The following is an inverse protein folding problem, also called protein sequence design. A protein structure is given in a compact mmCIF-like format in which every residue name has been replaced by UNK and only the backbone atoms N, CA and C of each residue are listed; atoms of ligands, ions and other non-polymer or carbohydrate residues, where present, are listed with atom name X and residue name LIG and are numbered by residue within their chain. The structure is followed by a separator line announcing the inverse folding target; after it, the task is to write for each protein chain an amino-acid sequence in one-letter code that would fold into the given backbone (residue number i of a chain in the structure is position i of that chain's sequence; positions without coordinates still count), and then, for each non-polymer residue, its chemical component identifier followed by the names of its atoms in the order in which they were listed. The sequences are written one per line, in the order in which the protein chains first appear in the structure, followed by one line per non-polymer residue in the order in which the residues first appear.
data_IF_832885188023
#
_entry.id   IF_832885188023
#
_cell.length_a   1.000
_cell.length_b   1.000
_cell.length_c   1.000
_cell.angle_alpha   90.00
_cell.angle_beta   90.00
_cell.angle_gamma   90.00
#
_symmetry.space_group_name_H-M   'P 1'
#
loop_
_entity.id
_entity.type
_entity.pdbx_description
1 polymer ?
#
# COMPACT_ATOMS: atom_id res chain seq x y z
N UNK A 1 3.42 28.34 -3.44
CA UNK A 1 2.85 27.21 -3.30
C UNK A 1 3.60 26.49 -2.45
N UNK A 2 2.95 25.48 -1.29
CA UNK A 2 3.84 25.12 -0.74
C UNK A 2 3.15 23.13 -0.81
N UNK A 3 3.67 22.23 -1.40
CA UNK A 3 2.77 20.81 -1.77
C UNK A 3 3.09 19.92 -0.78
N UNK A 4 2.27 19.19 0.01
CA UNK A 4 1.74 18.38 1.27
C UNK A 4 1.93 16.78 0.24
N UNK A 5 2.93 16.24 0.55
CA UNK A 5 3.22 14.76 -0.16
C UNK A 5 2.91 13.76 0.95
N UNK A 6 1.73 13.38 0.91
CA UNK A 6 1.39 12.31 2.26
C UNK A 6 1.75 10.67 1.16
N UNK A 7 3.12 10.09 2.35
CA UNK A 7 3.59 9.40 1.01
C UNK A 7 3.48 8.06 1.61
N UNK A 8 4.72 7.14 1.20
CA UNK A 8 5.06 6.06 1.79
C UNK A 8 5.13 4.86 0.54
N UNK A 9 4.54 5.18 -0.44
CA UNK A 9 4.80 4.70 -2.22
C UNK A 9 6.61 5.10 -2.66
N UNK A 10 6.44 4.01 -4.02
CA UNK A 10 7.99 4.87 -4.74
C UNK A 10 7.16 5.74 -5.62
N UNK A 11 5.74 5.89 -5.48
CA UNK A 11 5.45 6.80 -6.42
C UNK A 11 5.11 8.21 -5.96
N UNK A 12 5.07 8.11 -4.25
CA UNK A 12 5.64 9.61 -3.36
C UNK A 12 6.78 9.91 -3.75
N UNK A 13 8.09 9.13 -3.74
CA UNK A 13 9.17 9.20 -3.58
C UNK A 13 9.59 9.73 -5.42
N UNK A 14 9.20 9.61 -6.11
CA UNK A 14 9.22 9.55 -8.30
C UNK A 14 8.73 10.85 -7.49
N UNK A 15 7.42 11.45 -7.03
CA UNK A 15 7.16 12.22 -7.31
C UNK A 15 8.03 14.18 -6.59
N UNK A 16 8.46 13.66 -5.31
CA UNK A 16 9.20 14.39 -4.17
C UNK A 16 10.60 14.22 -5.54
N UNK A 17 11.52 13.78 -5.89
CA UNK A 17 12.25 14.38 -7.11
C UNK A 17 11.77 14.68 -8.23
N UNK A 18 10.34 14.89 -8.79
CA UNK A 18 10.42 15.96 -9.92
C UNK A 18 9.99 17.14 -9.21
N UNK A 19 9.24 17.32 -8.31
CA UNK A 19 9.11 18.77 -7.46
C UNK A 19 10.14 19.11 -7.05
N UNK A 20 11.39 18.94 -6.59
CA UNK A 20 12.35 19.50 -6.73
C UNK A 20 13.19 19.23 -7.59
N UNK A 21 13.41 19.06 -8.72
CA UNK A 21 13.45 19.10 -10.36
C UNK A 21 13.06 20.30 -10.66
N UNK A 22 12.04 20.86 -10.65
CA UNK A 22 10.93 21.53 -11.18
C UNK A 22 11.32 22.73 -10.18
N UNK A 23 11.95 22.65 -8.77
CA UNK A 23 12.37 23.95 -8.05
C UNK A 23 10.35 24.52 -7.23
N UNK A 24 10.03 23.10 -7.39
CA UNK A 24 9.14 23.49 -6.47
C UNK A 24 8.58 23.26 -4.90
N UNK A 25 8.31 23.99 -3.87
CA UNK A 25 8.62 23.86 -2.48
C UNK A 25 7.57 22.71 -2.10
N UNK A 26 7.60 21.73 -1.56
CA UNK A 26 7.38 20.69 -0.86
C UNK A 26 7.74 20.26 0.32
N UNK A 27 6.78 18.83 0.99
CA UNK A 27 6.88 18.58 2.53
C UNK A 27 6.46 17.03 2.30
N UNK A 28 7.66 15.83 2.65
CA UNK A 28 6.77 14.90 2.47
C UNK A 28 6.49 14.15 3.92
N UNK A 29 5.33 13.42 4.25
CA UNK A 29 4.76 12.87 5.92
C UNK A 29 4.88 11.67 5.47
N UNK A 30 5.63 10.51 6.46
CA UNK A 30 5.55 9.70 6.45
C UNK A 30 5.05 8.87 7.54
N UNK A 31 4.24 7.91 7.65
CA UNK A 31 3.24 7.60 8.87
C UNK A 31 4.27 7.17 10.19
N UNK A 32 5.25 6.57 9.96
CA UNK A 32 6.47 6.00 10.79
C UNK A 32 5.78 4.66 10.87
N UNK A 33 5.68 3.87 9.93
CA UNK A 33 5.27 2.24 10.34
C UNK A 33 6.04 1.45 9.93
N UNK A 34 6.96 1.96 9.46
CA UNK A 34 8.41 0.71 8.76
C UNK A 34 9.37 1.77 9.95
N UNK A 35 10.50 0.67 10.60
CA UNK A 35 11.56 1.55 11.44
C UNK A 35 12.15 1.80 10.58
N UNK A 36 12.85 1.48 9.70
CA UNK A 36 14.15 2.08 8.85
C UNK A 36 13.36 2.38 7.44
N UNK A 37 12.48 3.67 7.25
CA UNK A 37 11.95 3.76 5.84
C UNK A 37 12.47 4.55 5.12
N UNK A 38 12.72 3.71 3.73
CA UNK A 38 13.30 4.79 2.53
C UNK A 38 13.16 5.93 2.44
N UNK A 39 13.54 6.81 2.61
CA UNK A 39 13.01 8.47 2.67
C UNK A 39 12.82 9.37 1.07
N UNK A 40 12.29 9.95 0.35
CA UNK A 40 12.23 10.40 -0.33
C UNK A 40 13.14 11.67 0.00
N UNK A 41 13.66 12.00 -1.35
CA UNK A 41 14.30 13.72 -1.12
C UNK A 41 13.40 14.90 -0.21
N UNK A 42 14.37 15.88 -0.10
CA UNK A 42 13.50 16.95 0.65
C UNK A 42 13.46 17.04 2.02
N UNK A 43 12.27 18.21 2.77
CA UNK A 43 12.25 18.12 3.66
C UNK A 43 11.00 16.45 3.89
N UNK A 44 11.23 15.81 5.17
CA UNK A 44 10.21 15.12 5.74
C UNK A 44 9.94 14.77 7.00
N UNK A 45 8.46 14.69 6.78
CA UNK A 45 8.06 14.40 8.87
C UNK A 45 7.87 13.00 8.54
N UNK A 46 8.13 12.64 9.68
CA UNK A 46 7.46 11.59 10.42
C UNK A 46 6.27 11.29 11.63
N UNK A 47 5.36 10.66 11.05
CA UNK A 47 4.43 10.50 12.54
C UNK A 47 3.29 11.15 12.05
N UNK A 48 2.05 10.54 12.99
CA UNK A 48 0.79 11.20 12.56
C UNK A 48 0.59 12.91 12.64
N UNK A 49 -0.51 12.78 11.97
CA UNK A 49 -1.21 14.37 12.32
C UNK A 49 -1.91 14.25 13.46
N UNK A 50 -2.52 13.49 14.08
CA UNK A 50 -3.87 13.62 14.96
C UNK A 50 -4.90 13.56 14.51
N UNK A 51 -5.84 13.38 13.31
CA UNK A 51 -6.72 12.93 13.02
C UNK A 51 -6.94 14.03 11.64
N UNK A 52 -8.51 14.21 11.72
CA UNK A 52 -8.74 15.71 10.51
C UNK A 52 -8.54 16.65 10.96
N UNK A 53 -8.84 17.09 12.34
CA UNK A 53 -8.46 18.26 12.81
C UNK A 53 -6.63 18.90 12.91
N UNK A 54 -5.88 17.70 13.13
CA UNK A 54 -4.67 17.73 13.35
C UNK A 54 -4.15 18.07 12.08
N UNK A 55 -4.39 17.46 11.17
CA UNK A 55 -3.82 18.14 9.86
C UNK A 55 -4.19 18.80 8.81
N UNK A 56 -5.85 19.51 9.38
CA UNK A 56 -6.15 20.82 9.21
C UNK A 56 -5.16 21.95 9.66
N UNK A 57 -4.99 21.99 10.92
CA UNK A 57 -3.98 22.56 11.78
C UNK A 57 -2.90 22.90 11.14
N UNK A 58 -2.31 21.76 10.82
CA UNK A 58 -0.89 21.49 9.88
C UNK A 58 -0.96 21.89 8.42
N UNK A 59 -1.65 22.18 7.85
CA UNK A 59 -2.21 22.71 6.21
C UNK A 59 -2.02 24.03 6.60
N UNK A 60 -2.78 24.72 7.56
CA UNK A 60 -2.75 26.56 7.94
C UNK A 60 -1.36 26.59 8.17
N UNK A 61 -0.85 26.13 9.72
CA UNK A 61 0.60 26.61 10.13
C UNK A 61 1.40 26.23 9.08
N UNK A 62 1.87 25.42 8.22
CA UNK A 62 2.51 25.39 7.50
C UNK A 62 2.73 25.75 5.79
N UNK A 63 1.55 26.45 5.66
CA UNK A 63 0.79 27.51 4.57
C UNK A 63 0.89 26.55 3.55
N UNK A 64 0.90 25.06 3.32
CA UNK A 64 0.25 24.13 2.41
C UNK A 64 -0.86 24.29 1.71
N UNK A 65 -0.59 24.54 -0.03
CA UNK A 65 -1.42 25.08 -0.92
C UNK A 65 -1.91 23.93 -1.42
N UNK A 66 -1.55 23.21 -1.76
CA UNK A 66 -1.76 21.59 -2.39
C UNK A 66 -1.39 20.38 -1.46
N UNK A 67 -2.26 19.39 -1.98
CA UNK A 67 -1.65 17.64 -0.90
C UNK A 67 -2.07 17.18 -1.87
N UNK A 68 -0.78 16.62 -2.04
CA UNK A 68 -0.40 15.04 -3.01
C UNK A 68 -0.85 13.62 -1.94
N UNK A 69 -2.11 13.58 -2.36
CA UNK A 69 -2.28 12.22 -1.32
C UNK A 69 -1.82 10.85 -1.78
N UNK A 70 -0.08 10.67 -1.97
CA UNK A 70 0.34 9.36 -2.62
C UNK A 70 0.96 7.85 -1.55
N UNK A 71 -0.24 7.84 -0.46
CA UNK A 71 -0.05 6.99 0.37
C UNK A 71 -0.68 5.15 -0.45
N UNK A 72 -0.20 4.36 0.38
CA UNK A 72 -0.27 2.81 -0.40
C UNK A 72 -1.72 3.08 -0.48
N UNK A 73 -2.36 2.16 -1.63
CA UNK A 73 -3.68 2.36 -1.61
C UNK A 73 -4.76 2.15 -0.32
N UNK A 74 -4.43 1.10 0.42
CA UNK A 74 -4.95 0.24 1.78
C UNK A 74 -4.37 0.96 2.79
N UNK A 75 -4.05 2.45 2.66
CA UNK A 75 -3.71 3.64 3.95
C UNK A 75 -5.33 4.24 3.89
N UNK A 76 -6.34 4.10 3.90
CA UNK A 76 -7.86 3.96 3.58
C UNK A 76 -7.89 5.35 5.04
N UNK A 77 -7.59 5.17 6.36
CA UNK A 77 -7.61 6.10 6.98
C UNK A 77 -6.78 7.29 6.80
N UNK A 78 -5.60 7.60 6.20
CA UNK A 78 -5.35 8.66 6.21
C UNK A 78 -5.87 9.33 5.03
N UNK A 79 -6.42 8.83 3.65
CA UNK A 79 -6.39 9.22 2.77
C UNK A 79 -7.88 9.73 2.96
N UNK A 80 -9.02 9.27 4.16
CA UNK A 80 -10.18 9.94 4.04
C UNK A 80 -9.80 11.10 5.22
N UNK A 81 -9.28 11.03 5.99
CA UNK A 81 -8.67 12.24 6.95
C UNK A 81 -8.11 13.44 5.93
N UNK A 82 -7.35 13.04 4.81
CA UNK A 82 -6.82 14.10 3.62
C UNK A 82 -8.02 14.64 3.19
N UNK A 83 -9.10 13.84 2.52
CA UNK A 83 -10.04 14.46 1.80
C UNK A 83 -11.09 14.99 2.83
N UNK A 84 -11.65 15.09 3.92
CA UNK A 84 -11.93 15.80 4.96
C UNK A 84 -10.83 16.91 5.46
N UNK A 85 -9.98 17.09 5.86
CA UNK A 85 -9.65 18.24 6.41
C UNK A 85 -8.94 19.04 4.74
N UNK A 86 -8.81 18.86 3.74
CA UNK A 86 -8.17 19.30 2.68
C UNK A 86 -9.72 20.11 2.47
N UNK A 87 -10.89 19.63 2.32
CA UNK A 87 -12.40 19.92 2.15
C UNK A 87 -12.29 21.10 3.11
N UNK A 88 -11.86 21.03 4.21
CA UNK A 88 -12.58 22.12 5.10
C UNK A 88 -11.65 22.95 5.36
N UNK A 89 -10.44 23.02 4.63
CA UNK A 89 -8.89 23.98 4.59
C UNK A 89 -9.51 24.63 3.39
N UNK A 90 -10.28 24.50 2.64
CA UNK A 90 -10.35 24.48 0.93
C UNK A 90 -9.09 24.48 0.31
N UNK A 91 -8.21 23.51 0.85
CA UNK A 91 -6.73 22.97 -0.27
C UNK A 91 -7.36 22.34 -1.04
N UNK A 92 -6.93 22.26 -2.46
CA UNK A 92 -6.44 21.14 -3.02
C UNK A 92 -5.69 20.03 -3.30
N UNK A 93 -6.81 18.39 -3.06
CA UNK A 93 -6.29 17.08 -2.89
C UNK A 93 -6.34 16.61 -4.57
N UNK A 94 -5.30 16.18 -4.26
CA UNK A 94 -4.99 14.73 -5.45
C UNK A 94 -4.46 13.55 -4.90
N UNK A 95 -4.90 12.51 -5.16
CA UNK A 95 -4.83 11.08 -5.30
C UNK A 95 -3.75 10.39 -6.49
N UNK A 96 -2.48 10.81 -5.81
CA UNK A 96 -1.43 9.54 -7.01
C UNK A 96 -1.85 8.20 -6.28
N UNK A 97 -2.11 7.56 -7.12
CA UNK A 97 -2.33 6.29 -7.24
C UNK A 97 -2.30 5.36 -8.73
N UNK A 98 -1.61 4.36 -8.76
CA UNK A 98 -1.43 3.29 -9.68
C UNK A 98 -2.44 2.56 -9.75
N UNK A 99 -2.88 2.12 -11.67
CA UNK A 99 -3.78 1.01 -11.68
C UNK A 99 -3.97 -0.26 -10.65
N UNK A 100 -4.98 -0.79 -10.21
CA UNK A 100 -5.31 -1.86 -9.50
C UNK A 100 -5.19 -3.43 -10.79
N UNK A 101 -5.41 -4.06 -10.34
CA UNK A 101 -5.29 -5.60 -11.10
C UNK A 101 -6.48 -6.05 -11.39
N UNK A 102 -7.44 -5.75 -11.44
CA UNK A 102 -8.95 -5.96 -11.33
C UNK A 102 -9.22 -5.99 -13.08
N UNK A 103 -8.44 -5.52 -13.59
CA UNK A 103 -8.34 -5.13 -15.16
C UNK A 103 -6.99 -6.29 -15.78
N UNK A 104 -6.72 -6.81 -14.57
CA UNK A 104 -5.00 -7.75 -15.47
C UNK A 104 -5.48 -8.91 -15.91
N UNK A 105 -5.00 -9.51 -16.66
CA UNK A 105 -4.70 -10.70 -17.35
C UNK A 105 -4.77 -11.96 -16.52
N UNK A 106 -6.17 -12.98 -16.48
CA UNK A 106 -6.06 -13.85 -15.17
C UNK A 106 -6.95 -13.42 -13.73
N UNK A 107 -7.43 -12.14 -14.03
CA UNK A 107 -8.05 -11.69 -12.85
C UNK A 107 -9.48 -12.15 -12.45
N UNK A 108 -10.10 -12.87 -13.48
CA UNK A 108 -11.14 -13.59 -13.71
C UNK A 108 -10.86 -14.96 -12.60
N UNK A 109 -9.54 -15.45 -12.66
CA UNK A 109 -9.43 -16.71 -11.79
C UNK A 109 -9.49 -16.96 -10.65
N UNK A 110 -9.15 -15.12 -9.59
CA UNK A 110 -8.49 -15.01 -8.51
C UNK A 110 -9.94 -14.83 -7.80
N UNK A 111 -9.68 -15.47 -6.44
CA UNK A 111 -10.78 -15.25 -5.67
C UNK A 111 -10.79 -13.63 -4.73
N UNK A 112 -11.40 -12.40 -5.45
CA UNK A 112 -11.58 -11.65 -4.73
C UNK A 112 -12.32 -11.43 -3.77
N UNK A 113 -12.53 -10.89 -2.75
CA UNK A 113 -12.57 -10.39 -1.61
C UNK A 113 -12.52 -9.16 -0.72
N UNK A 114 -13.34 -8.84 -0.13
CA UNK A 114 -13.77 -7.13 0.20
C UNK A 114 -13.05 -6.59 1.38
N UNK A 115 -12.77 -7.79 2.43
CA UNK A 115 -11.64 -7.48 2.92
C UNK A 115 -10.98 -8.33 3.82
N UNK A 116 -9.57 -8.56 4.44
CA UNK A 116 -9.41 -9.48 5.33
C UNK A 116 -9.66 -10.48 6.10
N UNK A 117 -11.03 -10.19 6.53
CA UNK A 117 -11.91 -11.43 7.25
C UNK A 117 -11.86 -12.32 6.47
N UNK A 118 -12.83 -12.11 5.05
CA UNK A 118 -13.15 -13.04 3.94
C UNK A 118 -12.20 -13.46 3.65
N UNK A 119 -10.97 -12.65 3.16
CA UNK A 119 -9.75 -13.32 2.85
C UNK A 119 -9.14 -14.49 3.71
N UNK A 120 -9.21 -14.42 5.00
CA UNK A 120 -8.73 -15.14 5.92
C UNK A 120 -9.52 -16.91 5.79
N UNK A 121 -10.85 -16.38 5.53
CA UNK A 121 -11.94 -17.52 5.42
C UNK A 121 -11.85 -18.38 4.03
N UNK A 122 -11.72 -17.63 3.37
CA UNK A 122 -11.39 -18.16 2.07
C UNK A 122 -9.99 -18.42 1.67
N UNK A 123 -8.30 -18.44 1.86
CA UNK A 123 -7.99 -18.69 2.31
C UNK A 123 -7.77 -20.16 2.78
N UNK A 124 -8.35 -20.49 4.34
CA UNK A 124 -8.58 -21.53 4.88
C UNK A 124 -9.32 -22.73 4.01
N UNK A 125 -9.95 -22.19 2.93
CA UNK A 125 -11.07 -23.46 2.25
C UNK A 125 -10.31 -24.20 1.04
N UNK A 126 -8.80 -23.12 0.49
CA UNK A 126 -9.10 -23.27 -0.82
C UNK A 126 -7.05 -24.11 -0.56
N UNK A 127 -6.47 -23.46 0.20
CA UNK A 127 -5.03 -23.81 0.58
C UNK A 127 -4.91 -24.66 2.16
N UNK A 128 -3.70 -25.28 2.16
CA UNK A 128 -2.72 -25.63 3.08
C UNK A 128 -1.64 -25.16 3.89
N UNK A 129 -1.57 -24.54 2.84
CA UNK A 129 0.44 -23.55 2.99
C UNK A 129 0.15 -22.55 2.24
N UNK A 130 -0.43 -21.47 3.00
CA UNK A 130 -1.17 -19.91 2.25
C UNK A 130 0.44 -19.38 2.68
N UNK A 131 0.56 -18.51 1.73
CA UNK A 131 1.57 -17.36 1.40
C UNK A 131 0.51 -15.90 1.34
N UNK A 132 1.19 -15.09 2.81
CA UNK A 132 0.30 -14.15 3.31
C UNK A 132 1.32 -12.89 2.71
N UNK A 133 0.94 -12.03 1.94
CA UNK A 133 1.71 -11.15 1.38
C UNK A 133 0.96 -9.82 1.98
N UNK A 134 0.21 -9.67 2.95
CA UNK A 134 -0.79 -8.54 3.01
C UNK A 134 -0.16 -7.68 4.46
N UNK A 135 1.00 -7.54 4.71
CA UNK A 135 1.74 -7.11 5.62
C UNK A 135 1.00 -7.26 6.79
N UNK A 136 1.97 -6.69 8.48
CA UNK A 136 1.82 -7.04 9.53
C UNK A 136 0.47 -6.51 10.28
N UNK A 137 -0.33 -5.57 9.66
CA UNK A 137 -1.29 -4.96 10.18
C UNK A 137 -2.86 -5.86 10.50
N UNK A 138 -2.79 -6.45 9.72
CA UNK A 138 -4.15 -7.38 9.56
C UNK A 138 -4.09 -9.01 9.51
N UNK A 139 -2.37 -9.46 10.22
CA UNK A 139 -2.25 -10.69 10.34
C UNK A 139 -3.20 -11.31 11.36
N UNK A 140 -3.51 -10.63 12.55
CA UNK A 140 -4.34 -11.34 13.83
C UNK A 140 -5.48 -11.87 13.17
N UNK A 141 -6.28 -11.01 11.74
CA UNK A 141 -7.56 -11.88 11.65
C UNK A 141 -7.80 -13.28 10.59
N UNK A 142 -6.07 -13.36 10.50
CA UNK A 142 -5.46 -14.82 9.74
C UNK A 142 -5.31 -15.66 11.11
N UNK A 143 -4.75 -15.35 11.98
CA UNK A 143 -4.07 -16.59 12.68
C UNK A 143 -5.13 -17.57 13.45
N UNK A 144 -6.58 -16.93 13.58
CA UNK A 144 -7.51 -17.96 13.87
C UNK A 144 -8.04 -19.02 13.10
N UNK A 145 -8.32 -17.85 11.53
CA UNK A 145 -8.36 -19.14 10.61
C UNK A 145 -8.08 -19.95 9.54
N UNK A 146 -6.41 -19.67 10.50
CA UNK A 146 -5.23 -19.88 9.58
C UNK A 146 -4.71 -21.14 10.54
N UNK A 147 -5.18 -21.29 11.90
CA UNK A 147 -4.11 -22.09 13.08
C UNK A 147 -3.65 -23.29 12.86
N UNK A 148 -4.83 -24.47 12.18
CA UNK A 148 -4.04 -25.13 11.65
C UNK A 148 -3.44 -25.35 10.32
N UNK A 149 -2.73 -24.28 9.71
CA UNK A 149 -2.01 -24.11 8.41
C UNK A 149 -0.66 -24.07 8.51
N UNK A 150 0.23 -24.22 7.57
CA UNK A 150 1.43 -23.72 7.40
C UNK A 150 1.76 -22.09 6.53
N UNK A 151 1.21 -21.18 7.05
CA UNK A 151 1.27 -20.00 6.48
C UNK A 151 2.73 -20.31 6.53
N UNK A 152 3.14 -19.48 5.18
CA UNK A 152 4.27 -18.53 4.71
C UNK A 152 3.87 -16.86 5.05
N UNK A 153 4.84 -16.18 6.06
CA UNK A 153 4.04 -14.83 6.34
C UNK A 153 5.47 -13.83 5.85
N UNK A 154 5.22 -12.85 4.67
CA UNK A 154 6.14 -11.85 4.51
C UNK A 154 5.94 -10.81 5.10
N UNK A 155 6.83 -9.95 6.16
CA UNK A 155 6.90 -9.07 6.44
C UNK A 155 8.01 -7.72 6.28
N UNK A 156 8.23 -6.77 6.48
CA UNK A 156 9.22 -5.98 6.13
C UNK A 156 9.77 -5.71 7.65
N UNK A 157 8.52 -5.58 8.78
CA UNK A 157 9.03 -5.51 10.18
C UNK A 157 8.17 -6.39 10.87
N UNK A 158 8.78 -7.42 11.73
CA UNK A 158 7.90 -7.91 13.38
C UNK A 158 6.83 -7.79 12.97
N UNK A 159 5.53 -8.49 13.29
CA UNK A 159 4.16 -8.22 13.32
C UNK A 159 4.60 -8.35 15.05
N UNK A 160 3.36 -7.72 15.89
CA UNK A 160 3.48 -7.40 17.19
C UNK A 160 2.23 -9.01 17.76
N UNK A 161 1.30 -9.07 16.96
CA UNK A 161 0.47 -10.61 17.12
C UNK A 161 1.59 -11.62 16.79
N UNK A 162 1.37 -12.45 17.84
CA UNK A 162 2.05 -13.98 17.76
C UNK A 162 1.38 -14.48 16.81
N UNK A 163 2.37 -15.48 16.26
CA UNK A 163 2.18 -16.45 15.30
C UNK A 163 2.10 -18.15 15.24
N UNK A 164 1.10 -18.72 15.06
CA UNK A 164 1.12 -20.11 15.38
C UNK A 164 2.61 -20.62 14.94
N UNK A 165 3.38 -21.80 15.85
CA UNK A 165 4.53 -22.13 15.86
C UNK A 165 4.77 -23.03 14.05
N UNK A 166 3.41 -23.13 13.73
CA UNK A 166 3.34 -23.74 12.34
C UNK A 166 4.36 -22.54 11.06
N UNK A 167 3.42 -21.90 11.10
CA UNK A 167 3.74 -20.75 10.68
C UNK A 167 5.47 -20.48 10.42
N UNK A 168 5.82 -20.12 9.25
CA UNK A 168 7.15 -19.01 8.84
C UNK A 168 7.44 -17.78 8.47
N UNK A 169 8.11 -16.89 9.35
CA UNK A 169 8.04 -15.15 9.17
C UNK A 169 9.30 -15.21 8.86
N UNK A 170 9.06 -14.55 7.84
CA UNK A 170 9.69 -14.01 6.46
C UNK A 170 10.19 -12.65 6.57
N UNK A 171 10.95 -11.77 7.43
CA UNK A 171 11.61 -10.54 7.13
C UNK A 171 11.98 -10.24 5.83
N UNK A 172 11.64 -9.66 4.93
CA UNK A 172 12.19 -9.50 3.54
C UNK A 172 11.07 -7.92 3.23
N UNK A 173 12.13 -7.22 2.75
CA UNK A 173 12.02 -6.09 1.85
C UNK A 173 12.41 -5.70 0.53
N UNK A 174 11.43 -5.78 -0.17
CA UNK A 174 11.41 -5.65 -1.81
C UNK A 174 12.59 -4.25 -2.37
N UNK A 175 12.50 -4.49 -3.69
CA UNK A 175 12.18 -5.24 -4.90
C UNK A 175 11.80 -6.67 -4.94
N UNK A 176 11.28 -7.18 -5.20
CA UNK A 176 11.21 -8.57 -5.44
C UNK A 176 11.02 -9.39 -6.92
N UNK A 177 12.18 -10.30 -7.12
CA UNK A 177 12.21 -10.96 -8.19
C UNK A 177 11.61 -12.24 -8.24
N UNK A 178 11.00 -12.47 -10.01
CA UNK A 178 9.96 -13.96 -9.86
C UNK A 178 11.12 -15.01 -9.82
N UNK A 179 12.15 -15.16 -9.98
CA UNK A 179 13.52 -16.30 -9.61
C UNK A 179 13.33 -16.03 -8.13
N UNK A 180 12.49 -15.26 -7.40
CA UNK A 180 13.16 -15.44 -5.85
C UNK A 180 11.95 -15.68 -5.31
N UNK A 181 10.77 -14.96 -6.29
CA UNK A 181 9.45 -15.72 -5.69
C UNK A 181 9.30 -17.24 -6.28
N UNK A 182 9.35 -17.39 -6.56
CA UNK A 182 9.62 -18.85 -7.30
C UNK A 182 10.35 -20.07 -6.36
N UNK A 183 11.67 -19.33 -6.18
CA UNK A 183 12.42 -20.21 -5.12
C UNK A 183 11.47 -20.36 -3.66
N UNK A 184 11.05 -19.04 -3.52
CA UNK A 184 9.95 -18.80 -2.12
C UNK A 184 8.71 -19.82 -2.23
N UNK A 185 8.22 -19.74 -3.80
CA UNK A 185 6.84 -20.84 -3.10
C UNK A 185 7.08 -22.49 -3.84
N UNK A 186 8.60 -22.74 -4.20
CA UNK A 186 9.06 -23.90 -4.20
C UNK A 186 9.52 -24.36 -2.43
N UNK A 187 9.96 -23.92 -1.97
CA UNK A 187 11.07 -24.04 -0.37
C UNK A 187 9.66 -24.33 0.39
N UNK A 188 8.41 -23.44 0.42
CA UNK A 188 7.39 -23.86 1.47
C UNK A 188 6.01 -24.29 0.01
N UNK A 189 6.49 -24.47 -0.42
CA UNK A 189 5.40 -25.38 -1.53
C UNK A 189 3.96 -25.23 -1.06
N UNK A 190 3.98 -23.32 -1.49
CA UNK A 190 2.61 -22.77 -1.40
C UNK A 190 1.90 -22.90 -2.47
N UNK A 191 0.60 -23.13 -1.72
CA UNK A 191 -0.81 -23.65 -2.34
C UNK A 191 -1.87 -22.57 -2.59
N UNK A 192 -1.30 -21.97 -1.75
CA UNK A 192 -2.48 -20.30 -2.10
C UNK A 192 -1.30 -19.16 -1.65
N UNK A 193 -1.74 -18.22 -2.39
CA UNK A 193 -1.22 -16.98 -2.42
C UNK A 193 -2.34 -15.94 -1.73
N UNK A 194 -2.21 -15.40 -0.51
CA UNK A 194 -3.00 -13.91 -0.63
C UNK A 194 -2.52 -12.88 -0.34
N UNK A 195 -2.80 -11.71 -1.28
CA UNK A 195 -2.88 -10.91 -1.38
C UNK A 195 -3.63 -9.14 -1.50
N UNK A 196 -3.09 -8.03 -1.43
CA UNK A 196 -3.54 -7.02 -1.72
C UNK A 196 -3.96 -6.52 -2.96
N UNK A 197 -4.86 -6.03 -3.56
CA UNK A 197 -4.42 -5.37 -4.63
C UNK A 197 -3.45 -4.09 -4.68
N UNK A 198 -2.39 -4.04 -4.71
CA UNK A 198 -1.80 -3.14 -4.69
C UNK A 198 -1.78 -2.35 -5.38
N UNK A 199 -2.13 -2.56 -6.74
CA UNK A 199 -2.28 -2.46 -8.36
C UNK A 199 -0.37 -2.25 -8.55
N UNK A 200 -0.17 -2.07 -9.78
CA UNK A 200 0.93 -1.71 -10.42
C UNK A 200 2.30 -2.50 -11.13
N UNK A 201 3.42 -2.79 -11.21
CA UNK A 201 4.15 -4.16 -11.18
C UNK A 201 5.14 -4.27 -10.01
N UNK A 202 5.35 -3.16 -9.23
CA UNK A 202 5.91 -3.65 -7.99
C UNK A 202 6.46 -4.85 -7.06
N UNK A 203 5.07 -4.63 -7.06
CA UNK A 203 4.54 -6.67 -6.19
C UNK A 203 3.91 -7.60 -7.03
N UNK A 204 4.56 -7.48 -8.30
CA UNK A 204 3.29 -8.50 -9.38
C UNK A 204 4.22 -10.12 -8.98
N UNK A 205 5.36 -9.54 -8.98
CA UNK A 205 6.46 -11.36 -9.29
C UNK A 205 5.61 -12.56 -8.94
N UNK A 206 5.44 -12.18 -7.81
CA UNK A 206 4.45 -13.21 -7.05
C UNK A 206 3.27 -13.63 -7.44
N UNK A 207 2.35 -12.27 -8.74
CA UNK A 207 1.64 -13.05 -9.25
C UNK A 207 1.65 -14.17 -10.34
N UNK A 208 2.69 -13.71 -10.84
CA UNK A 208 3.83 -14.26 -12.30
C UNK A 208 3.76 -15.65 -11.28
N UNK A 209 4.58 -16.02 -10.65
CA UNK A 209 4.58 -17.27 -10.09
C UNK A 209 3.14 -18.02 -9.60
N UNK A 210 2.27 -17.22 -8.99
CA UNK A 210 0.80 -18.08 -8.44
C UNK A 210 0.46 -18.68 -10.04
N UNK A 211 0.21 -17.40 -10.96
CA UNK A 211 -0.07 -18.25 -12.72
C UNK A 211 0.65 -19.51 -13.18
N UNK A 212 1.85 -19.06 -13.25
CA UNK A 212 2.79 -20.17 -13.53
C UNK A 212 2.46 -21.61 -12.86
N UNK A 213 2.37 -21.59 -11.99
CA UNK A 213 2.25 -22.48 -10.98
C UNK A 213 0.76 -23.03 -10.55
N UNK A 214 -0.11 -22.55 -11.36
CA UNK A 214 -1.75 -22.84 -10.98
C UNK A 214 -2.14 -22.73 -9.48
N UNK A 215 -1.43 -21.88 -9.03
CA UNK A 215 -1.88 -21.39 -7.52
C UNK A 215 -2.90 -20.76 -7.53
N UNK A 216 -3.98 -20.97 -6.47
CA UNK A 216 -5.18 -20.22 -6.31
C UNK A 216 -4.57 -18.94 -5.97
N UNK A 217 -5.20 -17.92 -5.99
CA UNK A 217 -5.04 -16.17 -5.56
C UNK A 217 -6.31 -15.65 -4.90
N UNK A 218 -6.04 -15.33 -3.65
CA UNK A 218 -6.70 -14.55 -2.86
C UNK A 218 -6.72 -12.95 -3.00
N UNK A 219 -7.42 -11.92 -3.68
CA UNK A 219 -7.12 -10.88 -3.40
C UNK A 219 -8.19 -10.16 -2.60
N UNK A 220 -7.50 -9.28 -1.93
CA UNK A 220 -8.30 -8.41 -1.22
C UNK A 220 -8.57 -7.03 -1.68
N UNK A 221 -9.59 -6.73 -2.03
CA UNK A 221 -9.92 -5.31 -2.84
C UNK A 221 -9.20 -4.46 -2.08
N UNK A 222 -8.71 -3.28 -2.75
CA UNK A 222 -8.51 -2.05 -2.59
C UNK A 222 -9.66 -1.12 -2.13
N UNK A 223 -9.86 -0.65 -1.21
CA UNK A 223 -11.07 0.59 -1.33
C UNK A 223 -10.72 1.52 -2.47
N UNK A 224 -11.49 1.91 -2.71
CA UNK A 224 -11.91 3.15 -3.41
C UNK A 224 -11.49 4.46 -3.12
N UNK A 225 -11.00 5.41 -4.25
CA UNK A 225 -10.41 6.98 -3.47
C UNK A 225 -11.96 7.36 -3.11
N UNK A 226 -11.17 8.32 -2.12
CA UNK A 226 -11.98 9.43 -1.35
C UNK A 226 -13.12 9.75 -2.78
N UNK A 227 -14.82 10.06 -2.60
CA UNK A 227 -14.97 10.25 -3.65
C UNK A 227 -14.61 12.17 -4.22
N UNK A 228 -15.01 12.75 -5.21
CA UNK A 228 -15.03 13.60 -5.37
C UNK A 228 -13.26 14.15 -5.39
N UNK A 229 -12.48 13.17 -5.52
CA UNK A 229 -11.08 13.77 -5.23
C UNK A 229 -10.47 13.11 -6.27
N UNK A 230 -9.81 13.90 -7.42
CA UNK A 230 -8.83 13.57 -8.77
C UNK A 230 -7.99 12.81 -8.47
N UNK A 231 -7.86 11.44 -9.76
CA UNK A 231 -6.86 10.32 -9.29
C UNK A 231 -5.80 10.57 -10.47
N UNK A 232 -4.59 10.59 -10.50
CA UNK A 232 -3.99 10.23 -11.73
C UNK A 232 -2.53 8.95 -10.95
N UNK A 233 -2.53 8.25 -12.00
CA UNK A 233 -1.42 7.04 -11.83
C UNK A 233 -0.17 7.38 -12.34
N UNK A 234 0.13 8.17 -12.74
CA UNK A 234 2.08 8.79 -12.43
C UNK A 234 2.07 9.87 -11.40
N UNK A 235 3.99 9.83 -11.32
CA UNK A 235 3.83 11.09 -10.41
C UNK A 235 3.80 12.11 -11.57
N UNK A 236 4.50 11.92 -12.76
CA UNK A 236 4.63 13.27 -14.34
C UNK A 236 3.27 13.77 -13.64
N UNK A 237 1.99 13.39 -13.97
CA UNK A 237 0.93 13.84 -14.28
C UNK A 237 0.82 14.65 -12.42
N UNK A 238 1.26 14.43 -11.66
CA UNK A 238 0.95 14.64 -10.48
C UNK A 238 1.61 15.86 -10.33
N UNK A 239 2.79 15.71 -10.61
CA UNK A 239 3.73 16.76 -10.65
C UNK A 239 2.96 18.12 -11.29
N UNK A 240 2.51 17.94 -12.65
CA UNK A 240 2.13 18.91 -13.34
C UNK A 240 0.65 19.69 -12.81
N UNK A 241 -0.10 18.43 -12.43
CA UNK A 241 -0.86 19.02 -11.55
C UNK A 241 -0.72 20.00 -9.83
N UNK A 242 0.60 20.02 -9.53
CA UNK A 242 1.06 20.71 -8.28
C UNK A 242 2.18 21.78 -9.01
N UNK A 243 1.79 21.86 -10.01
CA UNK A 243 2.62 23.26 -10.56
C UNK A 243 1.33 23.90 -11.02
N UNK A 244 0.05 23.24 -11.69
CA UNK A 244 -0.78 24.23 -12.11
C UNK A 244 -1.64 25.01 -11.35
N UNK A 245 -1.57 24.58 -9.73
CA UNK A 245 -2.56 24.99 -9.02
C UNK A 245 -2.12 26.44 -8.07
N UNK A 246 -1.52 27.54 -9.38
CA UNK A 246 -0.85 28.68 -8.96
C UNK A 246 -2.11 29.50 -9.17
#
# INVERSE_FOLDING_TARGET
MSVLILGGTAEARDLAVLLQERGLRFSSSLAGRVARPRLPVGEVRVGGFGGIDGLRRHLTEAGVTAVVDATHPFAAGISANAAAACAAAEVPLLRLERPGWAAAAGADRWHWVDDHDEAAATASRVGRRPFLTIGRQSLDRFVGPLAEHHALVRVVDPPEVELPASWRLLLNRGPYSVAGERELFADHGVDVLVTKDSGGGHTWSKMAVADELDVPVVVVRRPGPAPGVPVVDSAAAAAEWAGAAD
#
